data_IF_959999207878
#
_entry.id   IF_959999207878
#
_cell.length_a   1.000
_cell.length_b   1.000
_cell.length_c   1.000
_cell.angle_alpha   90.00
_cell.angle_beta   90.00
_cell.angle_gamma   90.00
#
_symmetry.space_group_name_H-M   'P 1'
#
loop_
_entity.id
_entity.type
_entity.pdbx_description
1 polymer ?
#
# COMPACT_ATOMS: atom_id res chain seq x y z
N UNK A 1 9.34 13.09 -21.62
CA UNK A 1 9.88 12.07 -20.57
C UNK A 1 10.44 12.69 -19.18
N UNK A 2 10.22 12.23 -18.03
CA UNK A 2 11.55 13.10 -17.07
C UNK A 2 11.56 11.89 -15.96
N UNK A 3 12.86 11.42 -16.34
CA UNK A 3 13.76 10.49 -15.15
C UNK A 3 13.34 10.99 -13.96
N UNK A 4 13.53 9.54 -12.97
CA UNK A 4 13.43 10.13 -11.59
C UNK A 4 14.65 9.24 -11.23
N UNK A 5 15.89 9.43 -11.23
CA UNK A 5 17.13 8.63 -10.61
C UNK A 5 17.37 9.56 -9.61
N UNK A 6 16.93 8.83 -7.90
CA UNK A 6 17.33 9.63 -6.94
C UNK A 6 18.39 8.81 -6.30
N UNK A 7 19.40 8.90 -6.58
CA UNK A 7 20.92 8.18 -6.13
C UNK A 7 20.89 9.43 -4.63
N UNK A 8 20.81 8.77 -3.74
CA UNK A 8 22.06 9.47 -2.23
C UNK A 8 22.29 8.29 -1.55
N UNK A 9 23.83 8.06 -1.76
CA UNK A 9 24.78 7.68 -1.26
C UNK A 9 25.25 8.15 -0.08
N UNK A 10 25.34 7.66 1.11
CA UNK A 10 26.15 8.43 1.76
C UNK A 10 26.37 7.22 3.12
N UNK A 11 28.03 6.41 3.31
CA UNK A 11 28.35 5.86 4.14
C UNK A 11 29.36 6.37 5.40
N UNK A 12 28.53 5.90 6.17
CA UNK A 12 28.95 6.22 7.65
C UNK A 12 29.16 5.32 8.73
N UNK A 13 29.55 4.22 8.83
CA UNK A 13 30.79 3.90 9.53
C UNK A 13 31.16 4.85 11.30
N UNK A 14 30.77 4.24 12.29
CA UNK A 14 31.10 3.77 13.68
C UNK A 14 31.01 5.03 14.53
N UNK A 15 30.78 4.41 15.70
CA UNK A 15 31.13 4.94 16.88
C UNK A 15 30.95 6.17 18.04
N UNK A 16 30.04 5.52 18.66
CA UNK A 16 30.43 6.23 20.26
C UNK A 16 30.67 7.49 20.88
N UNK A 17 29.56 8.22 21.38
CA UNK A 17 30.47 9.62 22.50
C UNK A 17 28.91 10.48 21.43
N UNK A 18 28.06 10.98 21.91
CA UNK A 18 27.33 12.10 22.19
C UNK A 18 25.86 12.76 22.66
N UNK A 19 25.44 13.80 23.23
CA UNK A 19 24.54 13.75 24.47
C UNK A 19 23.20 13.92 23.68
N UNK A 20 22.05 13.60 24.80
CA UNK A 20 20.67 13.35 24.42
C UNK A 20 20.41 14.43 23.04
N UNK A 21 18.91 13.91 22.45
CA UNK A 21 18.44 15.02 21.52
C UNK A 21 17.86 16.00 22.31
N UNK A 22 18.13 17.57 21.64
CA UNK A 22 17.56 18.35 21.64
C UNK A 22 15.69 18.37 21.74
N UNK A 23 14.77 19.07 22.55
CA UNK A 23 13.26 18.78 22.55
C UNK A 23 12.65 18.57 20.91
N UNK A 24 11.57 18.01 21.47
CA UNK A 24 10.39 17.90 20.44
C UNK A 24 9.97 19.28 19.60
N UNK A 25 10.19 19.28 18.24
CA UNK A 25 9.96 20.37 17.96
C UNK A 25 8.14 20.72 18.13
N UNK A 26 8.42 21.85 19.11
CA UNK A 26 7.26 23.09 19.18
C UNK A 26 6.31 23.06 18.15
N UNK A 27 5.00 22.54 18.59
CA UNK A 27 3.41 23.05 17.96
C UNK A 27 3.46 24.47 17.65
N UNK A 28 4.21 24.81 16.42
CA UNK A 28 4.16 25.80 15.65
C UNK A 28 2.80 26.27 15.07
N UNK A 29 1.83 26.74 16.01
CA UNK A 29 0.46 27.43 15.59
C UNK A 29 0.07 27.62 14.11
N UNK A 30 -0.47 27.18 13.04
CA UNK A 30 -0.93 27.09 12.09
C UNK A 30 -1.61 29.02 12.19
N UNK A 31 -1.19 29.33 11.36
CA UNK A 31 -1.39 31.24 11.11
C UNK A 31 -3.39 30.63 11.19
N UNK A 32 -4.42 32.06 12.02
CA UNK A 32 -5.16 32.14 12.07
C UNK A 32 -5.97 32.48 10.86
N UNK A 33 -6.14 31.52 10.01
CA UNK A 33 -6.95 32.01 9.20
C UNK A 33 -8.67 32.04 9.41
N UNK A 34 -8.97 33.41 9.63
CA UNK A 34 -10.09 33.57 9.58
C UNK A 34 -11.00 33.14 8.84
N UNK A 35 -12.41 32.22 9.91
CA UNK A 35 -12.98 31.24 8.69
C UNK A 35 -14.24 32.61 7.81
N UNK A 36 -13.99 32.59 6.62
CA UNK A 36 -15.06 33.80 6.17
C UNK A 36 -16.53 33.30 6.25
N UNK A 37 -17.16 34.05 6.77
CA UNK A 37 -18.95 33.88 7.18
C UNK A 37 -19.62 32.45 5.97
N UNK A 38 -19.12 32.80 4.54
CA UNK A 38 -20.07 31.80 3.34
C UNK A 38 -19.15 30.76 3.15
N UNK A 39 -18.07 30.28 3.80
CA UNK A 39 -17.59 28.84 3.41
C UNK A 39 -16.98 28.11 5.07
N UNK A 40 -17.68 27.48 5.54
CA UNK A 40 -17.56 26.66 6.01
C UNK A 40 -16.91 24.99 5.58
N UNK A 41 -15.67 24.99 5.32
CA UNK A 41 -15.18 23.84 4.55
C UNK A 41 -15.93 22.69 5.44
N UNK A 42 -16.51 21.44 4.60
CA UNK A 42 -17.21 20.45 5.88
C UNK A 42 -16.07 20.02 5.90
N UNK A 43 -15.40 19.63 7.01
CA UNK A 43 -14.47 18.91 7.70
C UNK A 43 -14.84 17.57 8.23
N UNK A 44 -14.24 16.66 6.90
CA UNK A 44 -14.87 15.25 6.80
C UNK A 44 -14.69 14.73 8.35
N UNK A 45 -14.96 13.95 8.93
CA UNK A 45 -14.93 13.40 10.32
C UNK A 45 -15.34 11.88 10.27
N UNK A 46 -13.92 11.24 10.79
CA UNK A 46 -14.35 9.67 10.52
C UNK A 46 -14.98 9.51 11.99
N UNK A 47 -15.53 8.30 12.37
CA UNK A 47 -15.97 7.70 13.72
C UNK A 47 -15.88 6.50 13.45
N UNK A 48 -15.48 5.77 14.41
CA UNK A 48 -15.53 4.59 14.49
C UNK A 48 -16.89 3.94 15.58
N UNK A 49 -17.23 2.38 14.98
CA UNK A 49 -17.92 1.72 16.28
C UNK A 49 -17.71 1.45 17.51
N UNK A 50 -18.83 1.78 18.34
CA UNK A 50 -18.29 1.50 19.94
C UNK A 50 -17.96 -0.10 20.10
N UNK A 51 -16.72 -0.50 21.28
CA UNK A 51 -16.26 -1.67 21.39
C UNK A 51 -17.58 -2.65 21.33
N UNK A 52 -17.45 -3.74 20.56
CA UNK A 52 -18.70 -4.74 20.49
C UNK A 52 -19.30 -4.70 19.73
N UNK A 53 -19.84 -3.75 18.68
CA UNK A 53 -20.56 -3.57 17.75
C UNK A 53 -19.61 -4.21 16.47
N UNK A 54 -19.00 -5.30 16.88
CA UNK A 54 -18.39 -6.15 15.96
C UNK A 54 -18.94 -7.29 15.31
N UNK A 55 -19.52 -7.50 13.79
CA UNK A 55 -20.26 -8.80 13.81
C UNK A 55 -19.33 -9.89 13.17
N UNK A 56 -18.98 -11.10 13.94
CA UNK A 56 -18.25 -11.99 13.77
C UNK A 56 -18.99 -13.45 12.85
N UNK A 57 -18.28 -13.11 11.79
CA UNK A 57 -18.24 -14.31 11.58
C UNK A 57 -17.29 -15.85 11.06
N UNK A 58 -17.53 -16.53 10.89
CA UNK A 58 -16.86 -17.15 11.09
C UNK A 58 -16.96 -18.09 9.48
N UNK A 59 -15.39 -18.28 9.35
CA UNK A 59 -15.34 -18.25 7.66
C UNK A 59 -14.81 -20.25 8.09
N UNK A 60 -15.01 -20.93 6.92
CA UNK A 60 -14.83 -22.17 6.86
C UNK A 60 -13.11 -22.61 6.52
N UNK A 61 -12.85 -23.33 7.32
CA UNK A 61 -11.53 -24.26 7.28
C UNK A 61 -10.77 -24.61 6.33
N UNK A 62 -10.67 -23.73 5.71
CA UNK A 62 -9.83 -23.86 4.30
C UNK A 62 -8.34 -23.89 4.66
N UNK A 63 -7.77 -24.67 3.87
CA UNK A 63 -6.07 -24.53 3.79
C UNK A 63 -5.58 -23.53 2.86
N UNK A 64 -5.03 -22.33 3.82
CA UNK A 64 -4.70 -21.16 3.75
C UNK A 64 -3.15 -21.40 3.08
N UNK A 65 -2.47 -22.33 3.77
CA UNK A 65 -1.21 -22.93 3.16
C UNK A 65 -0.76 -22.46 2.09
N UNK A 66 0.26 -21.24 1.58
CA UNK A 66 0.76 -21.19 0.25
C UNK A 66 1.09 -22.52 -0.66
N UNK A 67 0.40 -22.17 -1.81
CA UNK A 67 0.76 -23.60 -2.34
C UNK A 67 2.49 -23.71 -2.34
N UNK A 68 2.36 -25.01 -2.89
CA UNK A 68 4.03 -25.40 -2.85
C UNK A 68 5.06 -24.58 -4.03
N UNK A 69 5.51 -24.07 -3.93
CA UNK A 69 6.29 -23.36 -5.32
C UNK A 69 6.82 -24.23 -6.11
N UNK A 70 6.25 -23.92 -7.22
CA UNK A 70 6.23 -24.80 -8.39
C UNK A 70 7.59 -24.96 -8.45
N UNK A 71 8.03 -26.30 -9.33
CA UNK A 71 9.29 -26.33 -9.67
C UNK A 71 10.15 -25.11 -10.89
N UNK A 72 11.06 -25.20 -10.54
CA UNK A 72 11.74 -23.78 -11.22
C UNK A 72 10.90 -24.52 -12.93
N UNK A 73 10.74 -23.63 -13.62
CA UNK A 73 10.16 -23.90 -15.12
C UNK A 73 11.42 -24.33 -15.57
N UNK A 74 11.60 -25.18 -16.66
CA UNK A 74 12.66 -24.98 -17.46
C UNK A 74 12.17 -24.08 -18.73
N UNK A 75 13.35 -24.20 -19.60
CA UNK A 75 13.36 -23.68 -20.56
C UNK A 75 12.15 -23.64 -21.86
N UNK A 76 12.12 -24.59 -22.03
CA UNK A 76 11.29 -25.37 -22.57
C UNK A 76 9.59 -24.99 -21.91
N UNK A 77 9.36 -25.26 -20.97
CA UNK A 77 7.97 -24.57 -20.53
C UNK A 77 8.02 -23.41 -20.75
N UNK A 78 9.07 -22.41 -20.51
CA UNK A 78 8.77 -20.82 -20.66
C UNK A 78 8.49 -20.49 -21.93
N UNK A 79 9.15 -21.64 -23.45
CA UNK A 79 8.82 -21.33 -24.55
C UNK A 79 7.30 -21.74 -24.93
N UNK A 80 7.30 -22.68 -24.21
CA UNK A 80 6.08 -23.44 -24.92
C UNK A 80 4.49 -22.21 -24.21
N UNK A 81 4.90 -21.63 -22.83
CA UNK A 81 3.99 -20.57 -22.18
C UNK A 81 3.81 -19.73 -23.23
N UNK A 82 5.14 -19.36 -23.87
CA UNK A 82 5.11 -17.99 -24.53
C UNK A 82 4.13 -18.28 -25.78
N UNK A 83 4.28 -19.58 -26.89
CA UNK A 83 3.75 -19.72 -27.68
C UNK A 83 2.43 -19.76 -27.87
N UNK A 84 1.78 -20.43 -26.26
CA UNK A 84 -0.09 -20.51 -25.91
C UNK A 84 -0.19 -18.96 -25.48
N UNK A 85 0.54 -18.38 -25.13
CA UNK A 85 0.27 -16.73 -25.16
C UNK A 85 -0.17 -16.02 -26.28
N UNK A 86 0.92 -16.21 -27.70
CA UNK A 86 0.44 -16.00 -28.74
C UNK A 86 -0.36 -16.56 -29.62
N UNK A 87 -0.64 -17.81 -29.00
CA UNK A 87 -2.24 -18.52 -30.06
C UNK A 87 -3.06 -17.97 -29.30
N UNK A 88 -3.46 -17.85 -28.05
CA UNK A 88 -4.35 -17.92 -27.23
C UNK A 88 -4.92 -16.35 -27.46
N UNK A 89 -6.36 -16.41 -27.63
CA UNK A 89 -7.14 -14.87 -27.89
C UNK A 89 -7.02 -14.36 -26.37
N UNK A 90 -6.69 -13.05 -26.19
CA UNK A 90 -6.22 -12.31 -25.02
C UNK A 90 -7.83 -12.30 -24.24
N UNK A 91 -8.31 -13.09 -23.59
CA UNK A 91 -9.67 -12.99 -22.75
C UNK A 91 -9.20 -11.84 -21.45
N UNK A 92 -9.74 -10.49 -22.45
CA UNK A 92 -9.91 -9.36 -21.75
C UNK A 92 -11.00 -9.54 -20.47
N UNK A 93 -10.64 -10.50 -19.17
CA UNK A 93 -12.00 -10.91 -18.00
C UNK A 93 -11.89 -9.14 -17.65
N UNK A 94 -13.29 -8.73 -18.20
CA UNK A 94 -13.62 -7.45 -17.31
C UNK A 94 -14.00 -7.37 -15.95
N UNK A 95 -13.22 -6.35 -15.34
CA UNK A 95 -13.43 -6.31 -13.89
C UNK A 95 -14.60 -5.60 -14.17
N UNK A 96 -15.75 -6.97 -13.34
CA UNK A 96 -17.00 -6.89 -13.25
C UNK A 96 -17.04 -5.99 -11.94
N UNK A 97 -16.95 -4.61 -11.99
CA UNK A 97 -17.27 -4.21 -10.74
C UNK A 97 -18.63 -4.62 -10.34
N UNK A 98 -18.69 -5.26 -9.04
CA UNK A 98 -20.07 -5.91 -8.62
C UNK A 98 -20.63 -4.39 -7.96
N UNK A 99 -21.49 -3.63 -8.29
CA UNK A 99 -22.22 -2.41 -7.76
C UNK A 99 -23.41 -3.15 -7.35
N UNK A 100 -23.93 -2.98 -6.21
CA UNK A 100 -25.01 -3.38 -5.55
C UNK A 100 -25.19 -3.26 -3.77
#
# INVERSE_FOLDING_TARGET
MKSCLKCTTDAHHRDTSSPPPPESPSEQGSDCGMPSPGAMQRRKSVTFCEVGEEDIFYVDDWDRSPTAVTERLTYQDVYELKELRIALPRIHLARRKAES
#
